data_IF_382635084571
#
_entry.id   IF_382635084571
#
_cell.length_a   1.000
_cell.length_b   1.000
_cell.length_c   1.000
_cell.angle_alpha   90.00
_cell.angle_beta   90.00
_cell.angle_gamma   90.00
#
_symmetry.space_group_name_H-M   'P 1'
#
loop_
_entity.id
_entity.type
_entity.pdbx_description
1 polymer ?
#
# COMPACT_ATOMS: atom_id res chain seq x y z
N UNK A 1 5.85 -0.90 -46.26
CA UNK A 1 5.13 -2.37 -45.76
C UNK A 1 5.15 -2.19 -44.36
N UNK A 2 3.44 -1.82 -43.78
CA UNK A 2 3.03 -2.01 -42.34
C UNK A 2 2.83 -3.15 -41.48
N UNK A 3 3.88 -3.72 -41.50
CA UNK A 3 2.80 -5.20 -40.39
C UNK A 3 2.03 -5.12 -39.27
N UNK A 4 0.82 -5.10 -39.43
CA UNK A 4 -0.30 -5.01 -38.07
C UNK A 4 0.48 -6.35 -37.32
N UNK A 5 0.52 -5.66 -36.32
CA UNK A 5 0.73 -6.66 -34.98
C UNK A 5 -0.77 -7.20 -34.79
N UNK A 6 -0.64 -8.38 -35.44
CA UNK A 6 -2.43 -8.94 -34.57
C UNK A 6 -2.84 -8.56 -33.00
N UNK A 7 -3.64 -8.59 -32.76
CA UNK A 7 -4.08 -8.94 -31.32
C UNK A 7 -3.73 -9.97 -30.21
N UNK A 8 -2.93 -10.11 -29.86
CA UNK A 8 -2.42 -11.08 -28.80
C UNK A 8 -4.32 -11.14 -27.72
N UNK A 9 -4.78 -12.09 -27.87
CA UNK A 9 -5.46 -12.56 -26.80
C UNK A 9 -5.70 -12.59 -25.39
N UNK A 10 -4.65 -11.30 -24.71
CA UNK A 10 -4.83 -11.59 -23.56
C UNK A 10 -5.90 -11.85 -22.79
N UNK A 11 -6.21 -13.12 -22.68
CA UNK A 11 -7.39 -13.66 -21.43
C UNK A 11 -7.13 -13.35 -20.30
N UNK A 12 -7.97 -12.37 -20.03
CA UNK A 12 -8.11 -12.11 -18.71
C UNK A 12 -8.19 -12.82 -17.65
N UNK A 13 -7.14 -13.91 -17.40
CA UNK A 13 -7.17 -14.94 -16.04
C UNK A 13 -7.56 -14.18 -15.15
N UNK A 14 -8.96 -14.62 -14.97
CA UNK A 14 -9.37 -14.46 -13.04
C UNK A 14 -9.44 -13.08 -13.13
N UNK A 15 -11.06 -12.10 -12.86
CA UNK A 15 -10.92 -11.40 -11.62
C UNK A 15 -10.21 -11.93 -10.50
N UNK A 16 -9.29 -10.86 -9.89
CA UNK A 16 -8.75 -10.95 -8.72
C UNK A 16 -10.16 -11.26 -7.84
N UNK A 17 -10.10 -12.72 -6.92
CA UNK A 17 -11.11 -13.38 -6.19
C UNK A 17 -11.02 -12.14 -4.98
N UNK A 18 -12.65 -11.12 -4.89
CA UNK A 18 -12.72 -10.95 -3.44
C UNK A 18 -12.27 -12.28 -2.61
N UNK A 19 -11.47 -11.77 -1.83
CA UNK A 19 -10.67 -12.95 -0.85
C UNK A 19 -11.54 -12.63 0.10
N UNK A 20 -12.58 -13.48 0.09
CA UNK A 20 -13.54 -13.72 1.28
C UNK A 20 -12.71 -13.83 2.76
N UNK A 21 -12.28 -13.16 3.56
CA UNK A 21 -11.45 -13.70 5.16
C UNK A 21 -12.26 -14.27 5.43
N UNK A 22 -11.89 -15.78 5.61
CA UNK A 22 -12.60 -16.62 6.73
C UNK A 22 -12.36 -16.01 7.97
N UNK A 23 -13.52 -15.97 8.74
CA UNK A 23 -13.30 -15.53 10.25
C UNK A 23 -13.47 -14.06 10.81
N UNK A 24 -13.13 -13.87 11.93
CA UNK A 24 -13.40 -12.26 12.24
C UNK A 24 -12.16 -12.26 12.78
N UNK A 25 -11.71 -10.99 12.75
CA UNK A 25 -10.47 -10.13 13.10
C UNK A 25 -10.93 -9.81 14.92
N UNK A 26 -10.25 -11.09 15.61
CA UNK A 26 -10.29 -10.72 17.11
C UNK A 26 -9.56 -9.79 17.84
N UNK A 27 -10.67 -9.49 18.83
CA UNK A 27 -9.99 -8.50 20.02
C UNK A 27 -8.18 -8.66 19.78
N UNK A 28 -8.02 -9.86 20.32
CA UNK A 28 -6.12 -9.73 20.50
C UNK A 28 -5.68 -9.50 19.33
N UNK A 29 -6.11 -10.13 17.76
CA UNK A 29 -5.61 -9.82 16.72
C UNK A 29 -5.52 -8.57 16.15
N UNK A 30 -7.02 -7.48 16.85
CA UNK A 30 -7.06 -6.53 16.07
C UNK A 30 -5.27 -5.84 17.10
N UNK A 31 -5.71 -5.80 18.70
CA UNK A 31 -4.51 -5.11 19.11
C UNK A 31 -3.20 -5.58 18.63
N UNK A 32 -3.21 -6.66 18.09
CA UNK A 32 -1.67 -7.00 17.74
C UNK A 32 -1.31 -6.47 15.66
N UNK A 33 -2.32 -6.39 15.06
CA UNK A 33 -2.35 -5.54 14.07
C UNK A 33 -2.08 -3.94 13.90
N UNK A 34 -3.08 -3.76 14.84
CA UNK A 34 -3.08 -2.18 15.87
C UNK A 34 -1.71 -2.27 15.90
N UNK A 35 -0.86 -2.50 16.74
CA UNK A 35 -0.01 -2.31 17.41
C UNK A 35 1.35 -2.62 16.33
N UNK A 36 1.75 -3.59 14.92
CA UNK A 36 2.09 -3.34 14.15
C UNK A 36 1.83 -1.89 13.07
N UNK A 37 0.86 -1.67 12.62
CA UNK A 37 0.67 -0.75 11.48
C UNK A 37 0.74 0.59 12.74
N UNK A 38 0.44 1.18 14.27
CA UNK A 38 0.51 2.27 14.73
C UNK A 38 2.71 2.06 14.64
N UNK A 39 3.44 1.28 14.71
CA UNK A 39 4.83 1.41 14.85
C UNK A 39 5.14 1.21 13.27
N UNK A 40 4.64 1.15 12.29
CA UNK A 40 4.54 1.72 10.60
C UNK A 40 4.27 2.88 10.23
N UNK A 41 3.08 3.40 10.72
CA UNK A 41 2.61 4.58 10.34
C UNK A 41 3.67 5.49 11.14
N UNK A 42 4.64 5.74 12.32
CA UNK A 42 5.42 6.18 12.77
C UNK A 42 6.84 6.18 11.97
N UNK A 43 7.15 5.46 11.28
CA UNK A 43 7.89 5.71 10.09
C UNK A 43 7.75 6.81 9.34
N UNK A 44 6.61 7.12 9.19
CA UNK A 44 6.40 8.02 8.35
C UNK A 44 5.99 9.40 9.30
N UNK A 45 6.35 9.26 10.47
CA UNK A 45 5.91 10.45 10.93
C UNK A 45 4.92 10.77 11.75
N UNK A 46 3.73 9.86 11.55
CA UNK A 46 2.25 10.31 11.52
C UNK A 46 2.19 9.51 13.21
N UNK A 47 1.25 10.10 14.26
CA UNK A 47 0.68 9.52 15.25
C UNK A 47 -0.66 9.13 15.11
N UNK A 48 -0.83 7.87 15.19
CA UNK A 48 -1.62 6.97 15.18
C UNK A 48 -2.51 6.87 16.41
N UNK A 49 -2.11 7.60 17.34
CA UNK A 49 -2.75 7.40 18.67
C UNK A 49 -3.71 8.46 18.79
N UNK A 50 -3.89 9.22 17.94
CA UNK A 50 -4.68 10.65 17.53
C UNK A 50 -5.70 10.37 16.17
N UNK A 51 -5.98 9.26 16.12
CA UNK A 51 -6.44 8.98 14.83
C UNK A 51 -4.90 9.15 13.48
N UNK A 52 -5.82 8.46 12.49
CA UNK A 52 -5.29 8.36 11.45
C UNK A 52 -5.75 10.05 10.66
N UNK A 53 -4.63 10.51 9.71
CA UNK A 53 -4.36 11.87 9.04
C UNK A 53 -5.70 10.95 7.75
N UNK A 54 -6.51 12.38 7.19
CA UNK A 54 -7.10 11.61 5.86
C UNK A 54 -6.01 10.97 4.66
N UNK A 55 -6.40 10.17 4.03
CA UNK A 55 -5.91 9.18 3.26
C UNK A 55 -4.69 9.78 2.30
N UNK A 56 -5.24 11.01 1.86
CA UNK A 56 -4.41 11.96 0.93
C UNK A 56 -3.14 12.04 1.33
N UNK A 57 -3.12 12.50 2.87
CA UNK A 57 -2.25 12.99 3.63
C UNK A 57 -1.20 11.91 3.89
N UNK A 58 -1.90 10.49 4.27
CA UNK A 58 -1.32 9.76 4.08
C UNK A 58 0.12 9.24 3.38
N UNK A 59 -1.27 9.52 2.13
CA UNK A 59 -0.14 9.08 0.80
C UNK A 59 1.10 10.38 0.30
N UNK A 60 0.60 10.99 0.65
CA UNK A 60 1.55 12.38 0.69
C UNK A 60 3.05 12.06 1.85
N UNK A 61 2.43 11.38 2.72
CA UNK A 61 3.57 11.16 4.07
C UNK A 61 4.27 10.22 3.11
N UNK A 62 3.66 9.22 3.05
CA UNK A 62 4.71 7.93 2.27
C UNK A 62 5.24 8.05 0.79
N UNK A 63 4.78 8.82 -0.01
CA UNK A 63 5.18 9.94 -1.18
C UNK A 63 6.68 10.30 -0.89
N UNK A 64 6.98 11.22 -0.03
CA UNK A 64 7.77 11.96 0.61
C UNK A 64 8.87 11.39 0.95
N UNK A 65 8.84 9.93 1.17
CA UNK A 65 10.48 9.58 1.17
C UNK A 65 10.77 8.74 -0.19
N UNK A 66 10.18 8.55 -0.83
CA UNK A 66 10.29 8.76 -2.52
C UNK A 66 11.53 9.78 -2.95
N UNK A 67 10.69 10.76 -2.39
CA UNK A 67 10.79 12.31 -3.23
C UNK A 67 12.27 12.89 -2.83
N UNK A 68 12.25 12.32 -1.21
CA UNK A 68 13.75 12.79 -0.31
C UNK A 68 14.95 11.93 -1.32
N UNK A 69 14.56 10.76 -1.57
CA UNK A 69 15.80 10.20 -1.63
C UNK A 69 15.64 9.47 -2.98
N UNK A 70 15.03 10.48 -3.90
CA UNK A 70 14.67 9.45 -5.46
C UNK A 70 14.85 8.38 -5.27
N UNK A 71 15.41 7.11 -6.46
CA UNK A 71 15.18 6.20 -6.71
C UNK A 71 15.57 5.21 -5.97
N UNK A 72 16.13 6.28 -4.54
CA UNK A 72 16.96 5.07 -3.36
C UNK A 72 15.98 5.04 -2.53
N UNK A 73 14.87 6.06 -2.29
CA UNK A 73 13.93 6.38 -1.61
C UNK A 73 12.57 4.78 -1.44
N UNK A 74 12.52 4.31 -2.33
CA UNK A 74 12.25 2.84 -2.82
C UNK A 74 12.72 1.40 -1.92
N UNK A 75 13.83 1.59 -1.97
CA UNK A 75 14.25 0.44 -1.06
C UNK A 75 14.23 0.82 0.60
N UNK A 76 13.98 2.62 0.93
CA UNK A 76 13.82 2.82 2.10
C UNK A 76 12.01 2.41 2.41
N UNK A 77 11.27 2.99 1.60
CA UNK A 77 9.74 2.49 1.33
C UNK A 77 10.22 0.89 1.17
N UNK A 78 10.60 0.15 0.76
CA UNK A 78 10.17 -1.56 0.80
C UNK A 78 10.34 -2.05 2.17
N UNK A 79 11.37 -1.47 2.46
CA UNK A 79 12.25 -1.98 3.98
C UNK A 79 10.93 -1.64 5.06
N UNK A 80 10.16 -0.53 4.99
CA UNK A 80 9.03 -0.45 5.91
C UNK A 80 7.96 -1.26 5.66
N UNK A 81 7.69 -1.76 4.64
CA UNK A 81 6.77 -2.60 4.21
C UNK A 81 7.21 -4.13 4.67
N UNK A 82 8.23 -4.23 4.76
CA UNK A 82 8.97 -5.61 5.24
C UNK A 82 8.93 -5.61 6.16
N UNK A 83 9.23 -4.48 6.93
CA UNK A 83 8.99 -4.74 8.85
C UNK A 83 7.38 -5.00 9.01
N UNK A 84 6.92 -4.35 8.34
CA UNK A 84 5.29 -4.50 8.70
C UNK A 84 4.73 -5.83 8.24
N UNK A 85 4.68 -6.53 7.40
CA UNK A 85 4.77 -7.94 6.82
C UNK A 85 5.11 -8.88 7.76
N UNK A 86 6.64 -8.50 8.15
CA UNK A 86 7.34 -9.17 9.72
C UNK A 86 6.23 -9.44 10.81
N UNK A 87 5.96 -8.33 11.12
CA UNK A 87 5.52 -7.89 12.17
C UNK A 87 4.06 -8.77 12.28
N UNK A 88 3.46 -8.27 11.38
CA UNK A 88 2.04 -9.05 11.41
C UNK A 88 1.80 -10.39 10.72
N UNK A 89 2.91 -11.19 10.14
CA UNK A 89 3.22 -12.65 9.82
C UNK A 89 1.70 -12.98 9.09
N UNK A 90 0.90 -14.52 9.77
CA UNK A 90 0.10 -14.40 9.11
C UNK A 90 -1.58 -13.77 9.08
N UNK A 91 -1.08 -12.32 9.57
CA UNK A 91 -1.80 -11.22 9.82
C UNK A 91 -2.53 -10.92 8.78
N UNK A 92 -1.18 -10.43 7.84
CA UNK A 92 -1.41 -9.99 6.76
C UNK A 92 -2.38 -9.95 5.92
N UNK A 93 -2.77 -11.13 5.72
CA UNK A 93 -3.96 -11.53 4.98
C UNK A 93 -5.21 -11.89 5.75
N UNK A 94 -5.70 -11.64 7.34
CA UNK A 94 -6.25 -11.78 7.78
C UNK A 94 -7.76 -10.12 7.50
N UNK A 95 -9.07 -10.80 8.54
CA UNK A 95 -9.87 -9.53 8.42
C UNK A 95 -9.36 -8.67 8.75
N UNK A 96 -8.12 -8.86 9.82
CA UNK A 96 -7.80 -7.09 10.78
C UNK A 96 -7.57 -6.40 9.54
N UNK A 97 -6.50 -6.76 8.19
CA UNK A 97 -5.99 -6.16 6.97
C UNK A 97 -7.34 -5.62 6.06
N UNK A 98 -8.69 -5.74 6.59
CA UNK A 98 -9.93 -5.33 5.47
C UNK A 98 -10.65 -3.73 6.32
N UNK A 99 -11.15 -3.28 5.24
CA UNK A 99 -11.45 -1.88 5.47
C UNK A 99 -12.18 -2.19 7.03
N UNK A 100 -13.04 -3.26 7.35
CA UNK A 100 -13.90 -3.44 8.41
C UNK A 100 -12.87 -3.20 9.93
N UNK A 101 -11.58 -4.20 9.67
CA UNK A 101 -10.43 -3.82 10.94
C UNK A 101 -10.17 -2.93 11.02
N UNK A 102 -10.08 -1.48 9.76
CA UNK A 102 -9.33 -0.53 9.90
C UNK A 102 -10.17 0.45 10.90
N UNK A 103 -11.85 0.31 10.25
CA UNK A 103 -12.96 1.16 11.34
C UNK A 103 -12.54 0.51 12.70
N UNK A 104 -12.30 -1.07 13.20
CA UNK A 104 -12.94 -1.32 14.58
C UNK A 104 -11.61 -0.42 15.39
N UNK A 105 -9.99 -0.64 14.66
CA UNK A 105 -8.82 -0.04 15.04
C UNK A 105 -8.80 1.24 15.48
N UNK A 106 -9.29 2.30 14.48
CA UNK A 106 -8.82 3.31 13.99
C UNK A 106 -10.38 4.58 13.94
N UNK A 107 -11.44 3.93 13.97
CA UNK A 107 -12.47 4.67 14.29
C UNK A 107 -12.44 5.28 12.65
N UNK A 108 -12.02 5.13 11.62
CA UNK A 108 -12.18 5.68 10.42
C UNK A 108 -13.57 5.60 9.44
N UNK A 109 -14.35 6.48 8.77
CA UNK A 109 -15.38 6.13 7.87
C UNK A 109 -14.89 5.07 6.74
N UNK A 110 -16.03 4.75 6.85
CA UNK A 110 -15.56 3.35 5.57
C UNK A 110 -14.96 3.16 4.41
N UNK A 111 -15.14 4.24 4.16
CA UNK A 111 -14.90 5.17 2.61
C UNK A 111 -13.04 5.29 2.70
N UNK A 112 -12.64 5.80 3.60
CA UNK A 112 -11.18 5.99 3.99
C UNK A 112 -10.75 5.01 5.13
N UNK A 113 -11.44 3.56 5.32
CA UNK A 113 -11.03 2.27 5.63
C UNK A 113 -10.85 2.06 4.41
N UNK A 114 -11.38 1.63 3.31
CA UNK A 114 -11.50 1.34 2.03
C UNK A 114 -9.98 1.27 1.58
N UNK A 115 -9.44 3.36 0.98
CA UNK A 115 -8.40 3.32 0.68
C UNK A 115 -7.23 2.79 1.51
N UNK A 116 -7.47 3.06 2.95
CA UNK A 116 -6.14 2.36 3.82
C UNK A 116 -6.03 1.30 3.98
N UNK A 117 -7.05 -0.02 3.54
CA UNK A 117 -7.24 -1.27 3.23
C UNK A 117 -6.60 -1.63 2.32
N UNK A 118 -6.75 -0.88 1.07
CA UNK A 118 -6.47 -1.16 -0.62
C UNK A 118 -4.94 -0.73 -0.86
N UNK A 119 -4.44 -0.25 -0.21
CA UNK A 119 -2.96 0.27 -0.54
C UNK A 119 -2.03 -0.71 -0.07
N UNK A 120 -2.12 -1.53 0.98
CA UNK A 120 -0.71 -2.50 1.66
C UNK A 120 -0.81 -3.74 0.16
N UNK A 121 -1.66 -4.33 0.00
CA UNK A 121 -1.99 -4.96 -1.20
C UNK A 121 -1.28 -4.41 -2.70
N UNK A 122 -1.20 -2.71 -2.81
CA UNK A 122 -0.51 -1.98 -3.98
C UNK A 122 1.18 -1.97 -3.45
N UNK A 123 1.26 -1.39 -2.48
CA UNK A 123 2.73 -1.67 -2.19
C UNK A 123 3.76 -3.04 -2.05
N UNK A 124 2.82 -3.59 -1.26
CA UNK A 124 3.35 -5.45 -1.51
C UNK A 124 4.00 -5.82 -2.73
N UNK A 125 2.56 -5.33 -3.82
CA UNK A 125 3.23 -5.79 -5.48
C UNK A 125 4.06 -5.10 -6.02
N UNK A 126 4.08 -3.58 -5.22
CA UNK A 126 5.01 -2.29 -5.34
C UNK A 126 6.54 -2.95 -5.49
N UNK A 127 6.95 -3.61 -4.34
CA UNK A 127 8.00 -3.73 -3.66
C UNK A 127 8.77 -5.04 -3.82
N UNK A 128 7.78 -6.21 -4.35
CA UNK A 128 8.14 -7.78 -5.46
C UNK A 128 8.66 -7.50 -6.65
N UNK A 129 8.12 -6.28 -6.89
CA UNK A 129 8.15 -5.18 -8.65
C UNK A 129 9.46 -3.86 -8.41
N UNK A 130 10.08 -3.95 -6.95
CA UNK A 130 10.97 -2.74 -6.70
C UNK A 130 12.04 -2.75 -8.37
N UNK A 131 12.37 -3.64 -8.52
CA UNK A 131 13.78 -2.89 -10.07
C UNK A 131 12.84 -2.54 -10.75
N UNK A 132 11.68 -3.03 -11.19
CA UNK A 132 10.77 -2.27 -12.62
C UNK A 132 10.25 -1.11 -11.87
N UNK A 133 10.05 -0.95 -10.63
CA UNK A 133 9.20 0.99 -10.40
C UNK A 133 10.83 1.43 -10.78
N UNK A 134 12.11 0.96 -10.20
CA UNK A 134 13.18 1.81 -10.30
C UNK A 134 13.30 2.89 -11.54
N UNK A 135 13.49 1.16 -12.62
CA UNK A 135 13.69 1.48 -14.32
C UNK A 135 13.09 2.30 -14.92
N UNK A 136 11.47 2.44 -14.28
CA UNK A 136 10.97 3.64 -14.84
C UNK A 136 10.58 4.54 -13.94
N UNK A 137 10.98 4.87 -12.53
CA UNK A 137 10.87 5.77 -11.75
C UNK A 137 11.12 7.45 -12.82
N UNK A 138 12.46 7.22 -13.44
CA UNK A 138 12.86 8.76 -14.09
C UNK A 138 11.17 9.00 -15.58
N UNK A 139 10.74 8.24 -15.87
CA UNK A 139 10.00 8.24 -16.57
C UNK A 139 8.83 9.15 -16.37
N UNK A 140 8.10 8.38 -14.71
CA UNK A 140 6.99 8.95 -14.17
C UNK A 140 7.30 10.15 -13.63
N UNK A 141 8.16 10.57 -13.54
CA UNK A 141 8.99 11.72 -12.39
C UNK A 141 8.95 12.84 -13.57
N UNK A 142 9.75 12.70 -14.74
CA UNK A 142 9.69 13.52 -16.35
C UNK A 142 8.09 13.96 -16.53
N UNK A 143 7.19 13.04 -16.64
CA UNK A 143 5.82 13.22 -16.99
C UNK A 143 4.87 14.36 -15.85
N UNK A 144 5.90 13.98 -14.94
CA UNK A 144 4.72 14.96 -13.42
C UNK A 144 5.24 16.21 -13.88
N UNK A 145 6.50 16.68 -14.22
CA UNK A 145 7.45 18.03 -14.51
C UNK A 145 7.09 18.83 -15.86
N UNK A 146 6.41 17.40 -16.83
CA UNK A 146 6.13 18.35 -18.07
C UNK A 146 5.01 18.81 -18.31
N UNK A 147 3.74 18.36 -17.33
CA UNK A 147 2.52 19.21 -17.10
C UNK A 147 2.61 20.59 -16.77
N UNK A 148 3.32 21.26 -16.70
CA UNK A 148 3.80 22.55 -16.37
C UNK A 148 4.17 23.64 -16.68
N UNK A 149 4.44 22.86 -18.39
CA UNK A 149 5.21 24.39 -19.32
C UNK A 149 3.75 24.21 -20.31
#
# INVERSE_FOLDING_TARGET
SATFLSPRHISPKSAQVVKNYPGTCSATDQTKTKGCLDSYFSTYGIDSSKGLPPYYDYIAATSSVVMMYGVAGFDVYCDFEKTLESCLGGLMTSPCMNPQGFVDMYGLEMKEAIDYATTYPVDAYTCQNIDLVKHYYPCMVDMTNDHYQ
#
